data_IF_050961523079
#
_entry.id   IF_050961523079
#
_cell.length_a   1.000
_cell.length_b   1.000
_cell.length_c   1.000
_cell.angle_alpha   90.00
_cell.angle_beta   90.00
_cell.angle_gamma   90.00
#
_symmetry.space_group_name_H-M   'P 1'
#
loop_
_entity.id
_entity.type
_entity.pdbx_description
1 polymer ?
#
# COMPACT_ATOMS: atom_id res chain seq x y z
N UNK A 1 10.24 1.73 16.80
CA UNK A 1 8.92 1.06 17.06
C UNK A 1 9.49 -0.60 16.16
N UNK A 2 9.20 -0.93 14.96
CA UNK A 2 10.11 -1.96 13.82
C UNK A 2 11.35 -2.88 14.80
N UNK A 3 12.47 -2.06 15.53
CA UNK A 3 13.70 -2.51 16.15
C UNK A 3 13.09 -3.58 17.93
N UNK A 4 11.91 -2.96 18.04
CA UNK A 4 11.44 -3.91 19.68
C UNK A 4 11.00 -4.87 19.53
N UNK A 5 11.63 -5.71 20.63
CA UNK A 5 11.50 -7.01 21.20
C UNK A 5 10.38 -7.32 20.46
N UNK A 6 8.86 -7.13 21.12
CA UNK A 6 7.99 -7.07 20.88
C UNK A 6 7.69 -7.45 19.77
N UNK A 7 8.07 -6.30 18.61
CA UNK A 7 7.49 -6.90 17.61
C UNK A 7 8.56 -7.88 16.56
N UNK A 8 9.84 -7.71 16.36
CA UNK A 8 10.36 -8.80 16.01
C UNK A 8 10.28 -10.32 16.26
N UNK A 9 9.85 -10.54 17.84
CA UNK A 9 9.60 -11.98 18.75
C UNK A 9 8.43 -12.43 17.81
N UNK A 10 7.60 -11.52 17.81
CA UNK A 10 6.26 -11.89 17.03
C UNK A 10 6.56 -12.59 15.36
N UNK A 11 7.53 -11.88 14.50
CA UNK A 11 7.62 -12.32 13.50
C UNK A 11 8.25 -13.15 13.46
N UNK A 12 9.25 -13.70 13.79
CA UNK A 12 9.97 -14.88 14.34
C UNK A 12 9.20 -16.02 14.90
N UNK A 13 8.73 -15.86 15.58
CA UNK A 13 7.33 -16.54 15.59
C UNK A 13 6.40 -17.41 14.85
N UNK A 14 5.94 -16.54 14.26
CA UNK A 14 5.55 -16.78 12.73
C UNK A 14 6.81 -16.98 11.88
N UNK A 15 7.61 -17.84 11.70
CA UNK A 15 8.94 -18.15 10.99
C UNK A 15 8.99 -16.38 9.64
N UNK A 16 8.66 -15.33 9.94
CA UNK A 16 8.56 -14.30 9.20
C UNK A 16 10.42 -13.94 8.64
N UNK A 17 10.53 -13.82 7.69
CA UNK A 17 11.99 -13.18 7.42
C UNK A 17 12.26 -11.53 7.88
N UNK A 18 12.82 -11.23 8.92
CA UNK A 18 13.29 -10.32 9.13
C UNK A 18 14.64 -9.31 8.38
N UNK A 19 14.03 -8.17 7.36
CA UNK A 19 15.22 -7.56 6.87
C UNK A 19 15.29 -6.10 6.64
N UNK A 20 16.10 -5.37 7.32
CA UNK A 20 15.67 -4.35 7.77
C UNK A 20 16.59 -3.53 6.44
N UNK A 21 16.59 -2.50 6.12
CA UNK A 21 17.10 -1.20 5.55
C UNK A 21 18.39 -0.98 6.22
N UNK A 22 19.87 -0.53 5.66
CA UNK A 22 21.13 -0.04 6.28
C UNK A 22 20.20 1.55 6.62
N UNK A 23 20.85 1.93 7.50
CA UNK A 23 21.07 3.24 7.93
C UNK A 23 20.94 4.57 6.55
N UNK A 24 19.91 5.08 5.75
CA UNK A 24 19.82 6.21 4.92
C UNK A 24 19.78 5.53 3.48
N UNK A 25 19.34 4.09 3.66
CA UNK A 25 19.20 3.18 2.55
C UNK A 25 17.66 3.59 2.13
N UNK A 26 17.18 4.56 1.68
CA UNK A 26 15.83 5.31 1.12
C UNK A 26 15.21 4.02 0.37
N UNK A 27 16.22 3.72 -0.73
CA UNK A 27 15.88 3.01 -2.27
C UNK A 27 14.80 1.98 -1.65
N UNK A 28 14.67 1.31 -0.65
CA UNK A 28 13.82 -0.28 -0.60
C UNK A 28 12.21 0.67 -0.29
N UNK A 29 12.43 2.03 0.59
CA UNK A 29 10.96 3.04 0.33
C UNK A 29 10.36 3.42 -0.09
N UNK A 30 11.22 3.54 -1.29
CA UNK A 30 10.79 4.63 -2.31
C UNK A 30 9.69 4.20 -3.02
N UNK A 31 8.62 3.06 -2.92
CA UNK A 31 7.87 2.60 -3.54
C UNK A 31 7.06 2.82 -2.48
N UNK A 32 6.70 2.68 -1.47
CA UNK A 32 6.13 2.92 -0.14
C UNK A 32 5.92 4.44 -0.05
N UNK A 33 6.78 5.35 -0.32
CA UNK A 33 6.93 6.72 -0.18
C UNK A 33 5.83 7.39 -1.41
N UNK A 34 5.96 6.60 -2.43
CA UNK A 34 5.47 7.19 -3.88
C UNK A 34 3.90 6.52 -3.58
N UNK A 35 3.51 5.57 -2.90
CA UNK A 35 2.16 5.14 -3.00
C UNK A 35 1.59 6.28 -1.63
N UNK A 36 2.42 6.65 -0.86
CA UNK A 36 1.65 7.62 0.31
C UNK A 36 1.66 9.46 -0.03
N UNK A 37 2.32 9.48 -1.10
CA UNK A 37 2.29 10.94 -1.90
C UNK A 37 0.71 10.64 -2.92
N UNK A 38 0.68 9.32 -3.48
CA UNK A 38 -0.22 9.57 -4.06
C UNK A 38 -1.90 9.55 -2.86
N UNK A 39 -1.30 9.15 -2.02
CA UNK A 39 -2.60 9.02 -1.36
C UNK A 39 -2.79 10.43 -0.22
N UNK A 40 -1.82 10.83 -0.38
CA UNK A 40 -1.96 12.25 0.22
C UNK A 40 -2.82 13.56 -0.74
N UNK A 41 -2.03 13.45 -1.55
CA UNK A 41 -2.58 14.45 -2.66
C UNK A 41 -3.97 14.16 -3.11
N UNK A 42 -4.19 12.77 -3.53
CA UNK A 42 -5.42 12.37 -3.82
C UNK A 42 -6.74 12.48 -3.46
N UNK A 43 -6.17 11.53 -1.86
CA UNK A 43 -7.58 12.03 -1.07
C UNK A 43 -7.61 12.75 0.28
N UNK A 44 -6.25 12.56 0.99
CA UNK A 44 -5.91 13.38 2.58
C UNK A 44 -5.94 14.49 2.09
N UNK A 45 -5.46 15.53 1.44
CA UNK A 45 -5.04 16.68 0.93
C UNK A 45 -6.86 17.52 0.43
N UNK A 46 -7.55 16.60 -0.10
CA UNK A 46 -8.89 17.11 -0.74
C UNK A 46 -9.85 16.78 0.49
N UNK A 47 -9.58 16.38 1.14
CA UNK A 47 -11.07 16.37 2.10
C UNK A 47 -11.24 16.90 3.11
N UNK A 48 -11.75 17.76 4.10
CA UNK A 48 -11.95 18.03 5.04
C UNK A 48 -12.65 16.82 6.41
N UNK A 49 -12.22 16.20 6.82
CA UNK A 49 -12.87 14.90 7.46
C UNK A 49 -13.23 15.40 8.75
N UNK A 50 -14.46 14.73 9.21
CA UNK A 50 -15.02 15.08 10.17
C UNK A 50 -14.32 14.50 11.79
N UNK A 51 -13.93 12.78 11.39
CA UNK A 51 -13.48 12.49 12.37
C UNK A 51 -12.77 10.89 12.01
N UNK A 52 -12.25 10.39 12.58
CA UNK A 52 -11.06 8.95 12.57
C UNK A 52 -11.75 8.44 11.38
N UNK A 53 -13.03 7.39 11.81
CA UNK A 53 -13.92 6.33 11.24
C UNK A 53 -13.84 7.47 9.66
N UNK A 54 -14.47 8.85 9.55
CA UNK A 54 -14.27 8.90 8.47
C UNK A 54 -13.41 9.17 7.34
N UNK A 55 -12.57 9.40 8.10
CA UNK A 55 -10.99 9.40 7.06
C UNK A 55 -10.61 7.83 6.97
N UNK A 56 -11.06 6.64 7.93
CA UNK A 56 -10.65 5.61 7.33
C UNK A 56 -11.54 4.54 6.18
N UNK A 57 -12.92 5.38 6.09
CA UNK A 57 -13.75 4.90 5.23
C UNK A 57 -13.28 5.35 4.22
N UNK A 58 -13.01 6.90 4.28
CA UNK A 58 -12.42 7.37 2.44
C UNK A 58 -11.24 6.47 2.25
N UNK A 59 -9.90 6.64 3.20
CA UNK A 59 -8.99 5.73 2.82
C UNK A 59 -8.90 4.07 2.62
N UNK A 60 -10.16 3.53 3.17
CA UNK A 60 -11.03 2.04 2.23
C UNK A 60 -10.81 2.22 0.94
N UNK A 61 -11.94 3.28 0.78
CA UNK A 61 -12.53 3.37 -0.76
C UNK A 61 -11.43 3.69 -1.91
N UNK A 62 -10.48 4.80 -1.62
CA UNK A 62 -9.18 4.96 -1.99
C UNK A 62 -8.64 4.13 -2.14
N UNK A 63 -7.94 3.12 -1.24
CA UNK A 63 -7.54 1.70 -1.70
C UNK A 63 -8.51 0.82 -2.44
N UNK A 64 -9.14 0.67 -2.03
CA UNK A 64 -10.12 -0.48 -3.45
C UNK A 64 -9.63 0.04 -4.68
N UNK A 65 -9.89 1.32 -4.55
CA UNK A 65 -9.82 2.16 -6.21
C UNK A 65 -8.79 2.12 -6.87
N UNK A 66 -7.82 2.05 -5.85
CA UNK A 66 -6.19 2.18 -6.36
C UNK A 66 -5.91 0.71 -6.52
N UNK A 67 -5.90 -0.15 -6.08
CA UNK A 67 -5.69 -1.67 -6.07
C UNK A 67 -6.53 -2.63 -6.95
N UNK A 68 -7.97 -2.32 -7.44
CA UNK A 68 -9.20 -3.14 -8.35
C UNK A 68 -9.43 -1.98 -9.61
N UNK A 69 -8.96 -0.79 -10.11
CA UNK A 69 -9.75 0.08 -10.81
C UNK A 69 -8.75 1.10 -11.35
N UNK A 70 -7.81 1.82 -11.01
CA UNK A 70 -6.42 1.88 -11.16
C UNK A 70 -5.23 1.68 -11.94
N UNK A 71 -5.46 1.77 -13.52
CA UNK A 71 -4.39 1.30 -14.15
C UNK A 71 -3.33 2.01 -13.69
N UNK A 72 -1.94 1.34 -13.87
CA UNK A 72 -0.30 1.58 -13.66
C UNK A 72 0.00 1.13 -15.06
N UNK A 73 0.67 2.54 -15.63
CA UNK A 73 1.80 2.42 -16.63
C UNK A 73 2.82 1.23 -16.41
N UNK A 74 3.38 1.30 -14.98
CA UNK A 74 4.36 0.22 -14.90
C UNK A 74 3.78 -0.88 -14.97
N UNK A 75 3.12 -1.35 -14.72
CA UNK A 75 1.87 -2.78 -14.61
C UNK A 75 1.87 -3.05 -16.32
N UNK A 76 1.88 -2.68 -17.10
CA UNK A 76 1.83 -2.92 -18.76
C UNK A 76 0.14 -2.30 -18.51
N UNK A 77 -0.35 -1.57 -17.88
CA UNK A 77 -1.86 -1.25 -17.74
C UNK A 77 -2.89 -1.73 -17.26
N UNK A 78 -1.98 -2.61 -16.14
CA UNK A 78 -2.75 -3.62 -15.36
C UNK A 78 -3.35 -3.18 -13.83
N UNK A 79 -4.01 -3.56 -12.57
CA UNK A 79 -4.20 -2.89 -11.75
C UNK A 79 -3.08 -3.67 -10.71
N UNK A 80 -2.64 -3.13 -9.47
CA UNK A 80 -2.00 -3.97 -8.81
C UNK A 80 -2.31 -5.55 -8.40
N UNK A 81 -4.45 -5.50 -7.84
CA UNK A 81 -4.77 -6.93 -7.84
C UNK A 81 -4.43 -8.00 -9.24
N UNK A 82 -4.79 -7.48 -10.50
CA UNK A 82 -4.49 -8.27 -11.15
C UNK A 82 -3.14 -8.90 -11.75
N UNK A 83 -2.16 -8.30 -11.48
CA UNK A 83 -0.57 -8.27 -11.07
C UNK A 83 -0.39 -9.11 -10.06
N UNK A 84 -1.10 -9.18 -8.71
CA UNK A 84 -0.27 -9.77 -7.57
C UNK A 84 -1.27 -10.76 -7.32
N UNK A 85 -2.71 -11.33 -8.01
CA UNK A 85 -3.09 -12.51 -7.92
C UNK A 85 -2.88 -13.35 -9.10
N UNK A 86 -1.87 -13.04 -10.04
CA UNK A 86 -2.39 -13.16 -11.36
C UNK A 86 -3.18 -14.12 -11.66
N UNK A 87 -4.51 -12.86 -11.76
CA UNK A 87 -5.94 -13.09 -12.67
C UNK A 87 -6.37 -13.03 -14.04
N UNK A 88 -6.22 -13.95 -14.79
CA UNK A 88 -6.62 -13.74 -16.18
C UNK A 88 -7.85 -12.53 -16.26
N UNK A 89 -7.88 -11.45 -16.77
CA UNK A 89 -9.03 -11.04 -17.39
C UNK A 89 -10.35 -11.45 -17.58
N UNK A 90 -11.00 -11.53 -16.70
CA UNK A 90 -12.61 -11.41 -16.98
C UNK A 90 -12.52 -10.47 -17.24
N UNK A 91 -12.87 -9.93 -18.78
CA UNK A 91 -12.76 -9.17 -19.82
C UNK A 91 -14.55 -9.56 -19.31
N UNK A 92 -15.48 -8.71 -18.63
CA UNK A 92 -16.91 -8.40 -18.63
C UNK A 92 -17.52 -8.34 -19.97
N UNK A 93 -17.89 -8.98 -21.18
CA UNK A 93 -18.41 -8.83 -22.18
C UNK A 93 -19.97 -8.39 -21.97
#
# INVERSE_FOLDING_TARGET
QFTSEAFTGALKEHGIRISMDGKGCYHDNIFVERLWRSVKHECVYLTAFEDGRHLKQALHRYFRHYNQARYHQTLDYQTPDEVYYQQPMTLAA
#
